data_IF_492698679488
#
_entry.id   IF_492698679488
#
_cell.length_a   1.000
_cell.length_b   1.000
_cell.length_c   1.000
_cell.angle_alpha   90.00
_cell.angle_beta   90.00
_cell.angle_gamma   90.00
#
_symmetry.space_group_name_H-M   'P 1'
#
loop_
_entity.id
_entity.type
_entity.pdbx_description
1 polymer ?
#
# COMPACT_ATOMS: atom_id res chain seq x y z
N UNK A 1 -27.74 -50.57 26.82
CA UNK A 1 -28.15 -49.46 27.12
C UNK A 1 -27.17 -48.78 27.07
N UNK A 2 -27.15 -47.63 26.16
CA UNK A 2 -26.31 -46.18 25.87
C UNK A 2 -24.73 -46.91 25.88
N UNK A 3 -23.77 -45.43 25.64
CA UNK A 3 -24.37 -45.01 24.73
C UNK A 3 -22.52 -44.32 24.18
N UNK A 4 -22.12 -43.87 22.88
CA UNK A 4 -20.73 -43.56 22.78
C UNK A 4 -20.82 -42.21 22.90
N UNK A 5 -19.69 -41.58 23.51
CA UNK A 5 -19.69 -40.02 23.60
C UNK A 5 -17.76 -40.19 23.08
N UNK A 6 -18.02 -39.99 21.73
CA UNK A 6 -16.67 -39.62 20.82
C UNK A 6 -16.83 -37.91 20.86
N UNK A 7 -15.96 -36.94 21.65
CA UNK A 7 -15.35 -35.77 21.79
C UNK A 7 -14.67 -35.66 20.36
N UNK A 8 -15.80 -34.74 19.50
CA UNK A 8 -15.75 -34.14 18.30
C UNK A 8 -15.13 -32.63 18.47
N UNK A 9 -13.74 -32.87 18.32
CA UNK A 9 -12.50 -31.47 18.44
C UNK A 9 -13.45 -30.63 16.72
N UNK A 10 -14.87 -29.92 17.24
CA UNK A 10 -14.87 -28.61 16.19
C UNK A 10 -13.66 -27.83 15.90
N UNK A 11 -13.13 -27.94 15.06
CA UNK A 11 -12.38 -26.89 14.41
C UNK A 11 -13.50 -25.74 13.70
N UNK A 12 -13.51 -24.94 14.35
CA UNK A 12 -14.55 -23.71 14.12
C UNK A 12 -13.50 -22.98 12.66
N UNK A 13 -13.20 -24.12 11.53
CA UNK A 13 -13.07 -22.69 10.72
C UNK A 13 -13.50 -21.53 10.40
N UNK A 14 -13.08 -20.56 11.49
CA UNK A 14 -13.33 -18.74 10.93
C UNK A 14 -13.86 -18.88 9.67
N UNK A 15 -14.96 -18.71 9.07
CA UNK A 15 -14.79 -18.27 7.53
C UNK A 15 -14.24 -16.75 7.49
N UNK A 16 -12.57 -16.87 7.18
CA UNK A 16 -12.15 -15.73 6.68
C UNK A 16 -12.79 -14.93 5.75
N UNK A 17 -13.89 -14.05 6.23
CA UNK A 17 -14.08 -12.94 5.42
C UNK A 17 -13.25 -11.99 5.57
N UNK A 18 -13.02 -11.26 4.21
CA UNK A 18 -11.48 -10.25 3.88
C UNK A 18 -12.00 -9.54 5.28
N UNK A 19 -10.85 -8.33 5.60
CA UNK A 19 -10.69 -7.87 6.46
C UNK A 19 -10.87 -6.46 5.71
N UNK A 20 -10.64 -5.95 4.31
CA UNK A 20 -10.30 -4.97 3.44
C UNK A 20 -9.91 -5.68 2.34
N UNK A 21 -11.44 -4.93 0.70
CA UNK A 21 -11.06 -5.32 0.03
C UNK A 21 -11.07 -4.13 -1.14
N UNK A 22 -9.70 -4.60 -1.67
CA UNK A 22 -8.94 -3.90 -2.69
C UNK A 22 -9.31 -4.60 -4.02
N UNK A 23 -10.05 -2.89 -4.70
CA UNK A 23 -10.35 -2.99 -6.18
C UNK A 23 -8.38 -2.65 -6.64
N UNK A 24 -8.43 -3.47 -8.00
CA UNK A 24 -7.32 -2.72 -8.59
C UNK A 24 -7.48 -3.54 -10.24
N UNK A 25 -6.25 -2.52 -11.08
CA UNK A 25 -6.51 -2.99 -12.48
C UNK A 25 -5.79 -4.38 -12.99
N UNK A 26 -4.43 -4.14 -11.87
CA UNK A 26 -3.66 -5.45 -11.93
C UNK A 26 -2.46 -5.64 -10.96
N UNK A 27 -1.89 -6.23 -10.59
CA UNK A 27 -1.12 -6.65 -9.08
C UNK A 27 0.11 -5.79 -9.67
N UNK A 28 0.06 -4.52 -8.68
CA UNK A 28 1.31 -4.05 -8.70
C UNK A 28 2.66 -4.17 -7.72
N UNK A 29 3.54 -3.69 -7.07
CA UNK A 29 4.84 -4.43 -6.94
C UNK A 29 4.65 -3.58 -5.48
N UNK A 30 4.21 -2.80 -4.90
CA UNK A 30 3.95 -2.43 -3.38
C UNK A 30 3.00 -3.43 -3.27
N UNK A 31 1.89 -3.86 -3.51
CA UNK A 31 0.78 -4.65 -3.35
C UNK A 31 1.70 -5.72 -3.00
N UNK A 32 2.24 -6.81 -3.99
CA UNK A 32 2.97 -8.00 -4.30
C UNK A 32 4.20 -8.57 -2.76
N UNK A 33 5.19 -7.23 -2.80
CA UNK A 33 5.85 -6.54 -1.81
C UNK A 33 5.01 -6.87 -0.26
N UNK A 34 4.25 -5.81 -0.06
CA UNK A 34 3.55 -5.81 0.75
C UNK A 34 3.14 -6.87 1.56
N UNK A 35 2.09 -8.12 0.50
CA UNK A 35 1.69 -9.43 0.75
C UNK A 35 2.92 -10.28 1.37
N UNK A 36 3.66 -10.50 0.39
CA UNK A 36 5.08 -11.54 0.84
C UNK A 36 6.14 -11.49 1.96
N UNK A 37 5.67 -9.87 2.73
CA UNK A 37 6.48 -9.35 3.31
C UNK A 37 5.81 -9.54 5.03
N UNK A 38 4.60 -9.81 4.48
CA UNK A 38 3.33 -9.99 5.51
C UNK A 38 3.34 -8.37 6.25
N UNK A 39 3.52 -7.93 5.58
CA UNK A 39 3.11 -6.32 5.96
C UNK A 39 1.35 -5.66 6.18
N UNK A 40 0.70 -6.39 6.33
CA UNK A 40 -0.36 -6.61 6.40
C UNK A 40 -0.85 -7.06 7.77
N UNK A 41 -0.21 -7.97 7.98
CA UNK A 41 -0.49 -8.78 9.15
C UNK A 41 0.32 -8.18 10.40
N UNK A 42 1.71 -7.44 9.94
CA UNK A 42 2.25 -6.98 11.23
C UNK A 42 1.18 -5.40 11.01
N UNK A 43 0.27 -4.43 10.44
CA UNK A 43 -0.55 -3.72 10.46
C UNK A 43 -1.85 -4.17 11.05
N UNK A 44 -2.31 -5.07 11.15
CA UNK A 44 -3.39 -5.73 12.03
C UNK A 44 -4.32 -6.25 11.04
N UNK A 45 -3.78 -6.52 9.91
CA UNK A 45 -4.53 -6.91 8.84
C UNK A 45 -4.51 -8.63 8.87
N UNK A 46 -5.39 -9.47 8.77
CA UNK A 46 -5.26 -10.65 8.88
C UNK A 46 -5.50 -11.23 7.28
N UNK A 47 -6.33 -10.53 6.43
CA UNK A 47 -7.07 -10.85 5.23
C UNK A 47 -7.50 -9.38 4.47
N UNK A 48 -6.25 -9.49 3.44
CA UNK A 48 -6.28 -8.58 2.22
C UNK A 48 -7.01 -9.13 1.04
N UNK A 49 -7.61 -8.49 0.47
CA UNK A 49 -8.58 -9.23 -0.63
C UNK A 49 -8.93 -8.57 -1.63
N UNK A 50 -7.94 -8.73 -3.29
CA UNK A 50 -7.49 -8.36 -4.19
C UNK A 50 -9.11 -8.05 -5.14
N UNK A 51 -9.73 -7.40 -5.88
CA UNK A 51 -10.72 -7.24 -6.45
C UNK A 51 -10.57 -7.18 -7.70
N UNK A 52 -10.53 -7.70 -9.00
CA UNK A 52 -9.80 -7.41 -10.05
C UNK A 52 -10.96 -6.28 -10.93
N UNK A 53 -10.66 -5.53 -11.25
CA UNK A 53 -11.34 -4.35 -11.59
C UNK A 53 -11.43 -4.38 -13.52
N UNK A 54 -12.60 -4.50 -14.08
CA UNK A 54 -12.31 -4.68 -15.46
C UNK A 54 -11.85 -3.23 -16.21
N UNK A 55 -12.21 -2.03 -15.69
CA UNK A 55 -12.06 -0.90 -16.51
C UNK A 55 -12.29 0.24 -15.51
N UNK A 56 -11.90 1.38 -15.96
CA UNK A 56 -12.03 2.64 -15.58
C UNK A 56 -13.57 3.21 -14.68
N UNK A 57 -14.43 2.42 -15.40
CA UNK A 57 -16.09 2.84 -15.75
C UNK A 57 -16.30 1.89 -14.29
N UNK A 58 -16.25 0.73 -14.18
CA UNK A 58 -16.59 -0.70 -13.36
C UNK A 58 -15.81 0.42 -12.01
N UNK A 59 -14.65 0.24 -12.30
CA UNK A 59 -13.96 0.61 -10.92
C UNK A 59 -14.72 1.71 -9.74
N UNK A 60 -15.54 2.61 -10.12
CA UNK A 60 -16.08 3.47 -9.30
C UNK A 60 -17.55 2.93 -9.35
N UNK A 61 -17.74 2.33 -9.81
CA UNK A 61 -18.83 1.49 -9.58
C UNK A 61 -19.00 0.64 -7.90
N UNK A 62 -17.84 -0.09 -8.04
CA UNK A 62 -17.84 -1.23 -7.23
C UNK A 62 -16.91 -0.06 -6.35
N UNK A 63 -16.55 0.76 -6.15
CA UNK A 63 -16.47 1.53 -5.07
C UNK A 63 -17.32 2.48 -4.25
N UNK A 64 -18.74 3.00 -5.42
CA UNK A 64 -19.58 3.49 -4.69
C UNK A 64 -20.87 2.39 -4.23
N UNK A 65 -20.36 1.22 -4.46
CA UNK A 65 -21.33 0.50 -4.17
C UNK A 65 -20.97 -0.75 -3.01
N UNK A 66 -20.04 -0.39 -2.29
CA UNK A 66 -18.88 -1.09 -1.50
C UNK A 66 -18.86 -2.70 -1.88
N UNK A 67 -18.50 -2.81 -2.89
CA UNK A 67 -18.37 -4.11 -3.71
C UNK A 67 -16.27 -3.87 -3.03
N UNK A 68 -16.08 -2.92 -2.78
CA UNK A 68 -14.49 -2.29 -2.81
C UNK A 68 -14.65 -1.57 -1.74
N UNK A 69 -13.70 -1.82 -0.70
CA UNK A 69 -13.05 -0.78 0.25
C UNK A 69 -12.66 0.44 0.22
N UNK A 70 -11.37 -0.03 -0.98
CA UNK A 70 -10.57 0.77 -1.42
C UNK A 70 -10.23 0.59 -3.06
N UNK A 71 -9.63 1.50 -3.62
CA UNK A 71 -9.44 1.40 -5.04
C UNK A 71 -8.22 1.96 -5.52
N UNK A 72 -7.39 1.19 -5.92
CA UNK A 72 -5.94 1.73 -6.62
C UNK A 72 -6.40 2.26 -8.23
N UNK A 73 -6.14 3.03 -8.37
CA UNK A 73 -6.37 3.76 -9.66
C UNK A 73 -5.97 4.81 -9.56
N UNK A 74 -6.10 5.19 -11.54
CA UNK A 74 -5.46 6.57 -11.94
C UNK A 74 -6.03 8.01 -11.12
N UNK A 75 -5.30 8.89 -10.54
CA UNK A 75 -5.66 10.16 -10.06
C UNK A 75 -6.63 10.64 -10.80
N UNK A 76 -6.29 10.99 -12.25
CA UNK A 76 -6.59 11.46 -13.60
C UNK A 76 -8.62 10.82 -13.32
N UNK A 77 -8.81 9.66 -12.86
CA UNK A 77 -9.99 9.10 -13.29
C UNK A 77 -10.80 9.83 -12.16
N UNK A 78 -9.95 9.98 -10.76
CA UNK A 78 -10.45 10.78 -9.47
C UNK A 78 -10.65 12.12 -9.36
N UNK A 79 -10.09 12.71 -10.50
CA UNK A 79 -10.48 14.20 -10.53
C UNK A 79 -11.73 14.23 -11.65
N UNK A 80 -11.99 13.25 -12.54
CA UNK A 80 -12.92 12.84 -13.38
C UNK A 80 -14.36 12.56 -12.33
N UNK A 81 -13.82 12.70 -11.72
CA UNK A 81 -15.20 11.74 -11.00
C UNK A 81 -15.70 13.05 -9.35
N UNK A 82 -14.57 13.70 -9.24
CA UNK A 82 -14.97 15.09 -8.42
C UNK A 82 -15.47 16.18 -9.16
N UNK A 83 -15.17 16.26 -10.61
CA UNK A 83 -14.87 17.61 -11.38
C UNK A 83 -15.94 17.54 -12.20
N UNK A 84 -16.49 16.43 -13.23
CA UNK A 84 -17.37 16.01 -14.29
C UNK A 84 -18.37 15.64 -13.90
N UNK A 85 -18.52 14.32 -12.67
CA UNK A 85 -19.33 13.60 -12.15
C UNK A 85 -20.26 13.42 -11.03
N UNK A 86 -19.80 15.18 -10.09
CA UNK A 86 -19.74 15.45 -8.78
C UNK A 86 -19.86 14.62 -8.03
N UNK A 87 -18.99 13.17 -7.79
CA UNK A 87 -18.92 11.90 -7.19
C UNK A 87 -18.05 12.52 -5.68
N UNK A 88 -18.42 11.71 -5.07
CA UNK A 88 -17.63 12.00 -3.47
C UNK A 88 -16.74 11.34 -3.08
N UNK A 89 -15.44 11.18 -4.12
CA UNK A 89 -14.41 10.16 -3.85
C UNK A 89 -13.40 10.95 -2.94
N UNK A 90 -12.54 10.31 -2.08
CA UNK A 90 -11.07 10.74 -2.23
C UNK A 90 -10.00 10.25 -2.08
N UNK A 91 -8.69 10.41 -2.63
CA UNK A 91 -7.71 10.02 -2.47
C UNK A 91 -6.65 10.48 -1.35
N UNK A 92 -6.42 9.26 -0.35
CA UNK A 92 -5.61 8.75 0.51
C UNK A 92 -4.26 9.02 0.28
N UNK A 93 -3.54 9.03 -0.72
CA UNK A 93 -2.27 8.51 -1.06
C UNK A 93 -2.42 8.23 -2.83
N UNK A 94 -0.88 9.29 -2.98
CA UNK A 94 -0.57 8.98 -4.54
C UNK A 94 0.42 7.71 -4.07
N UNK A 95 0.59 6.63 -5.07
CA UNK A 95 1.17 5.50 -4.62
C UNK A 95 2.39 5.40 -5.93
N UNK A 96 2.46 6.38 -7.21
CA UNK A 96 3.44 6.00 -8.44
C UNK A 96 3.49 7.32 -9.18
N UNK A 97 4.37 7.60 -9.95
CA UNK A 97 4.49 8.63 -10.74
C UNK A 97 4.47 7.80 -12.18
N UNK A 98 4.10 7.06 -12.62
CA UNK A 98 3.95 6.44 -14.08
C UNK A 98 5.29 5.12 -14.00
N UNK A 99 5.18 4.26 -13.42
CA UNK A 99 6.33 3.41 -13.43
C UNK A 99 5.73 2.46 -14.49
N UNK A 100 7.32 2.49 -15.52
CA UNK A 100 7.59 1.93 -16.84
C UNK A 100 6.26 2.09 -18.18
N UNK A 101 5.35 3.22 -17.74
CA UNK A 101 4.54 3.14 -19.07
C UNK A 101 4.67 3.10 -20.14
N UNK A 102 4.84 2.28 -20.99
CA UNK A 102 5.13 2.05 -22.41
C UNK A 102 4.14 1.82 -23.19
N UNK A 103 4.16 2.50 -24.71
CA UNK A 103 3.48 2.48 -25.58
C UNK A 103 4.10 0.64 -26.21
N UNK A 104 3.19 -0.32 -26.37
CA UNK A 104 3.39 -1.47 -26.92
C UNK A 104 2.90 -1.41 -28.42
N UNK A 105 3.48 -1.34 -29.34
CA UNK A 105 3.36 -2.01 -30.82
C UNK A 105 3.11 -3.42 -31.21
N UNK A 106 2.13 -3.62 -32.26
CA UNK A 106 1.38 -5.16 -32.35
C UNK A 106 1.34 -4.98 -34.05
N UNK A 107 1.20 -5.99 -34.74
CA UNK A 107 0.87 -6.07 -36.09
C UNK A 107 1.67 -5.22 -37.16
N UNK A 108 2.86 -5.05 -36.83
CA UNK A 108 3.51 -4.06 -38.11
C UNK A 108 3.68 -3.05 -37.26
N UNK A 109 3.19 -2.77 -36.25
CA UNK A 109 3.53 -1.35 -35.68
C UNK A 109 4.80 -1.21 -35.06
N UNK A 110 6.21 -0.35 -35.24
CA UNK A 110 7.61 -0.68 -34.99
C UNK A 110 7.96 0.91 -34.92
N UNK A 111 6.71 1.91 -34.73
CA UNK A 111 7.24 3.01 -34.44
C UNK A 111 6.06 4.40 -34.51
N UNK A 112 5.45 5.47 -34.02
CA UNK A 112 4.44 6.03 -33.89
C UNK A 112 3.76 6.17 -34.96
N UNK A 113 4.77 6.72 -35.96
CA UNK A 113 4.28 6.97 -37.54
C UNK A 113 3.34 5.84 -37.74
N UNK A 114 4.03 4.38 -37.82
CA UNK A 114 2.87 3.63 -37.82
C UNK A 114 1.61 3.43 -37.55
N UNK A 115 0.65 4.38 -36.56
CA UNK A 115 -0.51 4.48 -35.74
C UNK A 115 -1.25 5.39 -36.88
N UNK A 116 -0.80 5.59 -37.55
CA UNK A 116 -1.86 6.72 -38.86
C UNK A 116 -2.62 5.49 -39.40
N UNK A 117 -4.23 5.96 -39.17
CA UNK A 117 -5.17 4.84 -40.09
C UNK A 117 -5.69 3.36 -38.42
N UNK A 118 -5.04 3.46 -37.57
CA UNK A 118 -4.80 2.65 -36.70
C UNK A 118 -5.56 2.38 -35.75
N UNK A 119 -6.12 1.64 -34.93
CA UNK A 119 -6.40 1.79 -33.42
C UNK A 119 -5.74 1.49 -32.33
N UNK A 120 -5.66 2.43 -31.17
CA UNK A 120 -5.34 2.25 -29.89
C UNK A 120 -6.16 1.76 -28.94
N UNK A 121 -5.67 0.38 -28.34
CA UNK A 121 -6.49 -0.37 -27.33
C UNK A 121 -6.45 0.26 -26.02
N UNK A 122 -7.64 1.24 -25.22
CA UNK A 122 -7.66 1.86 -23.70
C UNK A 122 -8.49 1.00 -22.61
N UNK A 123 -8.20 1.13 -21.56
CA UNK A 123 -8.94 0.44 -21.18
C UNK A 123 -10.05 1.45 -20.63
N UNK A 124 -10.62 2.66 -20.94
CA UNK A 124 -11.76 3.18 -21.43
C UNK A 124 -11.26 4.87 -22.33
N UNK A 125 -12.06 5.09 -23.35
CA UNK A 125 -11.60 6.38 -24.49
C UNK A 125 -11.55 7.56 -23.53
N UNK A 126 -12.03 7.75 -22.43
CA UNK A 126 -11.73 8.87 -21.49
C UNK A 126 -11.61 8.86 -20.18
N UNK A 127 -10.39 7.91 -20.08
CA UNK A 127 -9.62 7.54 -19.06
C UNK A 127 -8.19 8.30 -18.85
N UNK A 128 -7.56 8.31 -17.77
CA UNK A 128 -6.69 9.65 -17.76
C UNK A 128 -5.37 9.03 -18.29
N UNK A 129 -5.12 7.63 -18.40
CA UNK A 129 -4.03 6.67 -19.62
C UNK A 129 -4.14 7.32 -21.06
N UNK A 130 -5.75 7.18 -21.47
CA UNK A 130 -6.29 7.84 -23.05
C UNK A 130 -5.93 8.59 -23.11
N UNK A 131 -5.73 10.26 -22.02
CA UNK A 131 -5.10 11.62 -22.22
C UNK A 131 -3.93 11.61 -22.33
N UNK A 132 -2.89 10.34 -21.90
CA UNK A 132 -1.43 10.33 -21.82
C UNK A 132 -1.14 9.78 -22.82
N UNK A 133 -1.64 8.52 -23.38
CA UNK A 133 -1.47 7.99 -24.95
C UNK A 133 -1.61 9.82 -25.99
N UNK A 134 -2.61 10.11 -26.24
CA UNK A 134 -3.54 11.17 -26.90
C UNK A 134 -2.52 12.29 -26.83
N UNK A 135 -1.46 12.49 -25.57
CA UNK A 135 -0.45 13.65 -25.18
C UNK A 135 1.13 13.14 -26.05
N UNK A 136 1.15 11.78 -26.15
CA UNK A 136 2.61 11.27 -26.60
C UNK A 136 2.27 11.13 -28.02
N UNK A 137 1.25 10.56 -28.48
CA UNK A 137 0.91 10.56 -30.12
C UNK A 137 0.70 12.15 -30.50
N UNK A 138 -0.04 13.33 -30.17
CA UNK A 138 -0.07 14.30 -29.91
C UNK A 138 1.64 14.91 -30.41
N UNK A 139 2.38 14.93 -29.39
CA UNK A 139 3.98 15.19 -29.60
C UNK A 139 5.00 14.81 -31.02
N UNK A 140 3.72 13.63 -31.28
CA UNK A 140 4.73 13.23 -32.62
C UNK A 140 3.62 13.39 -33.99
N UNK A 141 2.94 14.38 -34.00
CA UNK A 141 1.95 14.35 -35.00
C UNK A 141 0.97 14.14 -35.29
N UNK A 142 0.07 13.09 -34.19
CA UNK A 142 -1.04 12.39 -34.59
C UNK A 142 -2.68 12.77 -33.86
N UNK A 143 -3.34 13.05 -34.87
CA UNK A 143 -4.42 13.60 -34.19
C UNK A 143 -5.86 12.69 -33.48
N UNK A 144 -5.81 12.73 -32.67
CA UNK A 144 -7.26 11.70 -32.32
C UNK A 144 -8.40 11.95 -33.34
N UNK A 145 -9.25 10.87 -34.07
CA UNK A 145 -10.16 10.69 -35.32
C UNK A 145 -9.63 11.86 -36.33
N UNK A 146 -8.45 11.94 -36.49
CA UNK A 146 -8.03 12.10 -37.79
C UNK A 146 -6.84 10.97 -38.46
N UNK A 147 -5.80 10.64 -37.35
CA UNK A 147 -4.82 9.85 -37.63
C UNK A 147 -4.79 8.81 -37.05
N UNK A 148 -5.73 8.59 -35.78
CA UNK A 148 -5.54 7.27 -35.17
C UNK A 148 -7.20 7.48 -34.33
N UNK A 149 -7.87 6.08 -33.71
CA UNK A 149 -9.05 5.62 -33.08
C UNK A 149 -8.68 5.24 -32.07
N UNK A 150 -9.23 5.80 -30.78
CA UNK A 150 -9.53 4.91 -29.44
C UNK A 150 -10.02 3.52 -29.14
N UNK A 151 -10.36 2.07 -29.02
CA UNK A 151 -10.68 1.30 -28.97
C UNK A 151 -10.93 0.92 -27.64
N UNK A 152 -12.22 0.67 -26.51
CA UNK A 152 -12.00 0.28 -25.36
C UNK A 152 -11.60 -1.33 -25.12
N UNK A 153 -11.16 -1.44 -24.16
CA UNK A 153 -10.59 -2.95 -23.97
C UNK A 153 -10.87 -3.63 -22.56
N UNK A 154 -10.41 -2.52 -21.90
CA UNK A 154 -10.40 -2.93 -20.44
C UNK A 154 -9.38 -2.83 -19.58
N UNK A 155 -8.86 -3.47 -18.42
CA UNK A 155 -7.70 -3.03 -17.56
C UNK A 155 -6.54 -3.60 -18.55
N UNK A 156 -5.31 -3.25 -17.83
CA UNK A 156 -4.11 -3.95 -18.40
C UNK A 156 -3.61 -5.06 -19.03
N UNK A 157 -4.27 -6.46 -18.16
CA UNK A 157 -4.35 -7.72 -18.72
C UNK A 157 -4.57 -8.06 -19.69
N UNK A 158 -6.11 -7.73 -20.00
CA UNK A 158 -7.02 -7.73 -21.00
C UNK A 158 -6.40 -7.49 -22.60
N UNK A 159 -5.48 -5.59 -22.25
CA UNK A 159 -4.94 -5.28 -23.34
C UNK A 159 -3.60 -6.40 -23.93
N UNK A 160 -3.09 -6.59 -22.68
CA UNK A 160 -1.84 -7.11 -23.01
C UNK A 160 -2.32 -8.27 -23.92
N UNK A 161 -3.41 -9.09 -23.18
CA UNK A 161 -3.65 -10.54 -24.13
C UNK A 161 -4.08 -10.03 -25.33
N UNK A 162 -4.56 -8.90 -25.36
CA UNK A 162 -4.91 -8.82 -26.59
C UNK A 162 -3.97 -8.74 -27.97
N UNK A 163 -3.45 -8.05 -27.57
CA UNK A 163 -1.67 -7.55 -28.02
C UNK A 163 -1.05 -8.77 -28.50
N UNK A 164 -0.82 -9.31 -27.62
CA UNK A 164 -0.58 -11.16 -27.88
C UNK A 164 -1.13 -12.31 -28.60
N UNK A 165 -2.47 -11.77 -28.95
CA UNK A 165 -3.37 -12.24 -29.82
C UNK A 165 -3.65 -11.68 -31.25
N UNK A 166 -2.97 -10.01 -31.11
CA UNK A 166 -3.22 -9.56 -32.51
C UNK A 166 -4.58 -8.93 -32.85
N UNK A 167 -5.29 -9.28 -31.56
CA UNK A 167 -7.09 -8.71 -31.71
C UNK A 167 -7.71 -8.52 -30.57
N UNK A 168 -8.49 -7.91 -30.63
CA UNK A 168 -10.23 -7.58 -29.34
C UNK A 168 -11.13 -7.73 -30.33
N UNK A 169 -12.28 -7.80 -29.51
CA UNK A 169 -13.53 -7.32 -30.46
C UNK A 169 -13.65 -7.46 -31.57
N UNK A 170 -13.15 -8.44 -31.97
CA UNK A 170 -13.19 -9.42 -33.45
C UNK A 170 -12.63 -8.08 -34.78
N UNK A 171 -11.72 -7.27 -34.23
CA UNK A 171 -10.94 -6.05 -34.67
C UNK A 171 -9.39 -6.43 -34.19
N UNK A 172 -8.72 -6.18 -35.47
CA UNK A 172 -7.04 -5.96 -35.05
C UNK A 172 -6.59 -5.30 -34.18
N UNK A 173 -5.49 -5.52 -33.00
CA UNK A 173 -4.94 -4.27 -32.43
C UNK A 173 -3.54 -3.99 -32.73
N UNK A 174 -3.38 -2.87 -32.67
CA UNK A 174 -2.30 -2.38 -33.19
C UNK A 174 -1.26 -1.81 -32.43
N UNK A 175 -1.61 -0.76 -30.57
CA UNK A 175 -0.94 -0.26 -29.91
C UNK A 175 -1.85 -0.46 -28.94
N UNK A 176 -0.92 -0.43 -27.59
CA UNK A 176 -1.75 0.34 -26.42
C UNK A 176 -0.45 0.25 -25.20
N UNK A 177 -1.20 1.30 -24.37
CA UNK A 177 -0.19 1.92 -23.00
C UNK A 177 -0.31 0.30 -22.03
N UNK A 178 0.97 -0.04 -21.63
CA UNK A 178 1.09 -1.45 -20.95
C UNK A 178 1.82 -0.43 -19.44
N UNK A 179 2.02 -1.40 -18.44
CA UNK A 179 2.85 -1.09 -17.15
C UNK A 179 3.38 -2.02 -16.99
N UNK A 180 4.39 -2.61 -15.56
CA UNK A 180 4.72 -3.87 -15.18
C UNK A 180 3.18 -4.27 -14.53
N UNK A 181 3.61 -5.67 -14.36
CA UNK A 181 4.72 -6.75 -14.67
C UNK A 181 4.87 -6.73 -16.10
N UNK A 182 3.70 -6.25 -17.43
CA UNK A 182 3.03 -6.65 -18.52
C UNK A 182 4.56 -6.18 -19.51
N UNK A 183 5.36 -4.70 -18.81
CA UNK A 183 5.97 -4.19 -19.67
C UNK A 183 7.47 -5.29 -20.09
N UNK A 184 7.93 -5.74 -18.36
CA UNK A 184 8.59 -7.14 -18.50
C UNK A 184 8.46 -7.99 -19.08
N UNK A 185 7.23 -8.54 -19.29
CA UNK A 185 6.73 -9.79 -19.72
C UNK A 185 7.40 -9.70 -21.24
N UNK A 186 6.88 -8.50 -21.93
CA UNK A 186 7.36 -7.96 -23.37
C UNK A 186 8.38 -8.03 -23.70
N UNK A 187 9.14 -7.27 -22.56
CA UNK A 187 10.66 -7.28 -22.89
C UNK A 187 11.26 -8.85 -23.15
N UNK A 188 11.08 -9.69 -21.86
CA UNK A 188 11.78 -11.09 -22.10
C UNK A 188 10.83 -12.23 -22.75
N UNK A 189 9.78 -11.91 -23.46
CA UNK A 189 8.89 -12.67 -24.19
C UNK A 189 9.39 -12.93 -25.25
N UNK A 190 10.39 -12.27 -25.80
CA UNK A 190 11.42 -13.14 -27.49
C UNK A 190 10.37 -12.89 -28.76
N UNK A 191 9.38 -11.32 -28.45
CA UNK A 191 8.50 -11.28 -29.34
C UNK A 191 9.01 -10.54 -30.37
N UNK A 192 9.47 -10.88 -31.47
CA UNK A 192 9.68 -9.83 -32.76
C UNK A 192 8.55 -8.91 -33.17
N UNK A 193 7.61 -9.62 -33.17
CA UNK A 193 6.11 -9.42 -33.65
C UNK A 193 5.27 -7.86 -32.62
N UNK A 194 5.87 -7.74 -31.08
CA UNK A 194 5.83 -6.77 -30.21
C UNK A 194 6.73 -5.67 -29.88
N UNK A 195 6.62 -4.52 -30.36
CA UNK A 195 7.51 -3.68 -30.21
C UNK A 195 7.32 -2.39 -28.91
N UNK A 196 8.33 -2.19 -28.01
CA UNK A 196 8.05 -0.80 -27.47
C UNK A 196 8.16 0.36 -28.35
N UNK A 197 7.01 0.85 -28.52
CA UNK A 197 7.20 2.10 -29.47
C UNK A 197 7.70 3.68 -28.62
N UNK A 198 7.39 3.48 -27.81
CA UNK A 198 7.65 5.23 -27.01
C UNK A 198 7.09 4.80 -25.31
N UNK A 199 7.90 5.38 -24.43
CA UNK A 199 7.99 5.64 -22.98
C UNK A 199 7.07 6.70 -22.61
N UNK A 200 6.47 6.92 -21.67
CA UNK A 200 5.98 7.99 -21.22
C UNK A 200 6.23 9.05 -20.67
N UNK A 201 7.28 8.89 -20.01
CA UNK A 201 8.59 9.31 -19.41
C UNK A 201 9.78 10.02 -20.35
N UNK A 202 9.61 9.53 -21.43
CA UNK A 202 10.08 10.37 -22.83
C UNK A 202 9.78 12.13 -22.84
N UNK A 203 8.46 11.93 -22.35
CA UNK A 203 7.38 12.60 -23.45
C UNK A 203 6.52 13.74 -21.90
N UNK A 204 6.94 13.28 -20.83
CA UNK A 204 6.20 13.54 -19.61
C UNK A 204 7.12 13.41 -18.39
N UNK A 205 7.72 14.52 -17.87
CA UNK A 205 8.90 13.94 -17.35
C UNK A 205 8.09 13.99 -15.56
N UNK A 206 7.38 14.53 -14.98
CA UNK A 206 6.60 14.64 -14.05
C UNK A 206 5.07 14.09 -13.93
N UNK A 207 4.45 12.93 -13.93
CA UNK A 207 3.25 12.22 -14.02
C UNK A 207 2.83 11.77 -12.52
N UNK A 208 1.32 12.58 -12.33
CA UNK A 208 0.82 12.05 -11.03
C UNK A 208 -0.37 11.02 -11.49
N UNK A 209 0.45 9.92 -11.13
CA UNK A 209 -0.57 8.29 -12.03
C UNK A 209 -1.28 7.86 -11.00
N UNK A 210 -1.10 6.57 -10.52
CA UNK A 210 -2.01 5.66 -9.54
C UNK A 210 -1.99 6.17 -8.01
N UNK A 211 -3.46 6.18 -7.53
CA UNK A 211 -3.76 6.83 -5.94
C UNK A 211 -4.46 5.56 -5.69
N UNK A 212 -4.65 5.67 -4.37
CA UNK A 212 -5.60 4.57 -3.13
C UNK A 212 -6.49 5.75 -3.16
N UNK A 213 -7.55 4.90 -3.28
CA UNK A 213 -9.21 6.17 -3.48
C UNK A 213 -10.05 5.51 -2.61
N UNK A 214 -11.13 5.99 -1.76
CA UNK A 214 -12.24 5.70 -1.16
C UNK A 214 -13.46 6.31 -1.46
N UNK A 215 -14.89 6.08 -1.05
CA UNK A 215 -15.65 6.37 -0.94
C UNK A 215 -15.48 8.04 0.06
N UNK A 216 -15.92 9.32 0.38
CA UNK A 216 -15.58 10.28 0.84
C UNK A 216 -16.79 9.87 2.35
N UNK A 217 -17.79 9.55 2.09
CA UNK A 217 -18.71 9.39 3.12
C UNK A 217 -18.17 8.12 4.24
N UNK A 218 -16.75 7.50 4.15
CA UNK A 218 -16.81 5.81 4.45
C UNK A 218 -15.69 7.06 5.57
N UNK A 219 -15.31 7.82 5.24
CA UNK A 219 -14.40 8.80 6.21
C UNK A 219 -15.24 9.06 7.47
N UNK A 220 -16.50 9.30 7.70
CA UNK A 220 -17.32 9.16 8.70
C UNK A 220 -17.18 7.95 9.67
N UNK A 221 -17.11 7.15 8.89
CA UNK A 221 -17.04 5.64 10.00
C UNK A 221 -15.63 5.33 10.34
N UNK A 222 -15.71 5.84 11.77
CA UNK A 222 -14.32 5.06 12.43
C UNK A 222 -13.89 3.70 12.01
N UNK A 223 -14.66 2.63 12.12
CA UNK A 223 -14.21 1.31 11.64
C UNK A 223 -13.42 1.36 10.17
N UNK A 224 -13.74 1.90 9.01
CA UNK A 224 -13.27 2.35 8.35
C UNK A 224 -12.07 2.92 7.73
N UNK A 225 -12.31 3.75 8.97
CA UNK A 225 -10.91 4.51 8.78
C UNK A 225 -10.02 4.10 9.06
N UNK A 226 -10.31 3.06 10.49
CA UNK A 226 -8.74 2.66 11.16
C UNK A 226 -8.66 1.28 10.35
N UNK A 227 -9.60 1.14 9.29
CA UNK A 227 -9.38 -0.31 8.32
C UNK A 227 -8.13 0.59 7.17
N UNK A 228 -8.44 1.69 6.77
CA UNK A 228 -7.43 2.61 5.52
C UNK A 228 -5.84 2.78 6.14
N UNK A 229 -6.36 3.19 7.75
CA UNK A 229 -4.84 3.47 8.14
C UNK A 229 -4.55 2.05 8.34
N UNK A 230 -4.73 1.26 8.60
CA UNK A 230 -3.76 0.23 8.55
C UNK A 230 -3.31 -0.59 7.41
N UNK A 231 -4.25 -0.41 6.53
CA UNK A 231 -3.53 -0.71 4.99
C UNK A 231 -2.32 0.44 4.60
N UNK A 232 -2.57 1.85 4.31
CA UNK A 232 -1.63 2.00 4.80
C UNK A 232 -0.55 2.03 5.12
N UNK A 233 -0.66 1.74 6.79
CA UNK A 233 0.71 1.44 7.39
C UNK A 233 1.59 0.26 6.93
N UNK A 234 0.92 -0.34 6.12
CA UNK A 234 1.65 -1.96 5.48
C UNK A 234 2.51 -1.30 3.97
N UNK A 235 1.46 -0.37 3.65
CA UNK A 235 2.24 0.60 2.47
C UNK A 235 3.56 1.09 2.40
N UNK A 236 3.42 1.88 3.74
CA UNK A 236 4.57 2.61 4.38
C UNK A 236 6.11 2.06 4.75
N UNK A 237 5.52 0.81 5.46
CA UNK A 237 6.69 -0.34 5.21
C UNK A 237 7.33 -0.89 4.56
N UNK A 238 6.44 -0.95 3.41
CA UNK A 238 6.95 -1.29 2.04
C UNK A 238 7.31 -0.49 1.29
N UNK A 239 7.18 0.78 1.38
CA UNK A 239 8.07 2.08 1.15
C UNK A 239 9.33 1.81 1.31
N UNK A 240 9.40 1.77 3.05
CA UNK A 240 10.56 1.67 3.47
C UNK A 240 11.23 0.67 3.34
N UNK A 241 10.92 -0.44 2.78
CA UNK A 241 12.05 -1.38 2.53
C UNK A 241 12.46 -1.15 1.26
N UNK A 242 11.52 -0.57 0.52
CA UNK A 242 12.03 -0.43 -0.95
C UNK A 242 13.41 0.79 -1.27
N UNK A 243 13.04 1.27 0.02
CA UNK A 243 14.31 2.85 -0.10
C UNK A 243 15.23 2.09 0.49
N UNK A 244 15.90 0.96 0.65
CA UNK A 244 16.95 0.45 1.34
C UNK A 244 17.34 -0.37 -0.30
N UNK A 245 18.70 0.03 -0.88
CA UNK A 245 19.13 -0.81 -1.86
C UNK A 245 19.29 -2.01 -1.52
N UNK A 246 20.02 -2.44 0.54
CA UNK A 246 20.57 -3.43 0.62
C UNK A 246 19.23 -4.58 0.65
N UNK A 247 18.08 -4.33 0.27
CA UNK A 247 16.81 -5.18 0.36
C UNK A 247 16.50 -5.85 -1.62
N UNK A 248 17.11 -5.55 -2.06
CA UNK A 248 16.95 -5.61 -3.61
C UNK A 248 16.88 -6.84 -4.10
N UNK A 249 17.86 -7.96 -3.22
CA UNK A 249 17.93 -9.15 -3.92
C UNK A 249 16.55 -9.76 -2.86
N UNK A 250 16.01 -9.49 -2.01
CA UNK A 250 14.94 -9.92 -0.92
C UNK A 250 13.98 -10.09 -2.06
N UNK A 251 13.78 -8.38 -2.49
CA UNK A 251 12.16 -7.64 -3.22
C UNK A 251 12.33 -8.41 -4.19
N UNK A 252 13.49 -8.33 -4.95
CA UNK A 252 13.40 -9.33 -6.28
C UNK A 252 13.08 -10.57 -6.07
N UNK A 253 13.29 -11.03 -5.27
CA UNK A 253 12.87 -12.88 -4.61
C UNK A 253 11.00 -12.72 -4.72
N UNK A 254 10.53 -11.76 -3.29
CA UNK A 254 9.18 -11.81 -3.18
C UNK A 254 8.22 -11.23 -4.85
N UNK A 255 8.98 -10.22 -5.96
CA UNK A 255 8.19 -10.24 -7.11
C UNK A 255 8.25 -11.64 -7.84
N UNK A 256 9.44 -12.54 -7.69
CA UNK A 256 9.38 -13.36 -9.01
C UNK A 256 8.23 -14.80 -7.75
N UNK A 257 8.31 -14.68 -7.25
CA UNK A 257 7.16 -15.64 -6.14
C UNK A 257 5.74 -15.27 -6.27
N UNK A 258 5.61 -14.05 -6.09
CA UNK A 258 4.42 -13.29 -6.03
C UNK A 258 3.59 -13.44 -7.33
N UNK A 259 4.33 -12.89 -8.14
CA UNK A 259 3.66 -12.39 -9.72
C UNK A 259 4.12 -13.67 -10.96
N UNK A 260 4.82 -14.90 -9.65
CA UNK A 260 4.81 -16.01 -10.52
C UNK A 260 5.88 -15.89 -12.17
N UNK A 261 7.17 -15.26 -12.13
CA UNK A 261 7.81 -14.83 -13.19
C UNK A 261 9.14 -15.46 -12.91
N UNK A 262 9.92 -15.25 -14.13
CA UNK A 262 11.46 -15.24 -14.04
C UNK A 262 12.31 -14.47 -12.93
N UNK A 263 13.44 -14.65 -12.72
CA UNK A 263 14.37 -13.63 -11.66
C UNK A 263 14.92 -12.95 -12.95
N UNK A 264 14.82 -12.77 -14.10
CA UNK A 264 14.64 -11.71 -15.28
C UNK A 264 13.54 -10.83 -14.62
N UNK A 265 12.46 -11.16 -15.61
CA UNK A 265 11.87 -10.82 -15.05
C UNK A 265 11.19 -9.51 -14.04
N UNK A 266 11.40 -10.27 -12.99
CA UNK A 266 11.33 -9.45 -10.76
C UNK A 266 12.71 -8.85 -11.18
N UNK A 267 14.13 -8.87 -11.30
CA UNK A 267 14.90 -7.81 -11.60
C UNK A 267 14.35 -6.82 -12.41
N UNK A 268 13.85 -7.02 -13.57
CA UNK A 268 13.24 -5.72 -13.98
C UNK A 268 12.00 -5.36 -13.83
N UNK A 269 11.29 -5.59 -13.43
CA UNK A 269 10.38 -5.25 -12.22
C UNK A 269 10.84 -4.09 -11.29
N UNK A 270 11.73 -4.65 -10.47
CA UNK A 270 12.73 -4.21 -9.40
C UNK A 270 12.89 -3.02 -10.14
N UNK A 271 13.71 -3.07 -11.00
CA UNK A 271 14.04 -1.31 -11.30
C UNK A 271 13.51 -0.80 -11.89
N UNK A 272 12.13 -0.94 -12.16
CA UNK A 272 10.81 -0.45 -12.38
C UNK A 272 10.01 0.88 -11.54
N UNK A 273 9.60 0.18 -10.42
CA UNK A 273 9.71 0.13 -9.54
C UNK A 273 10.31 0.87 -8.58
N UNK A 274 11.81 0.63 -8.39
CA UNK A 274 12.52 1.69 -7.73
C UNK A 274 13.29 3.03 -8.87
N UNK A 275 12.54 3.09 -9.99
CA UNK A 275 13.13 4.35 -10.16
C UNK A 275 12.23 5.34 -9.92
N UNK A 276 13.47 6.37 -9.57
CA UNK A 276 13.35 7.51 -8.47
C UNK A 276 12.85 8.99 -9.06
N UNK A 277 12.16 8.46 -10.96
CA UNK A 277 11.66 9.41 -11.25
C UNK A 277 10.10 9.04 -11.30
N UNK A 278 9.87 7.80 -11.96
CA UNK A 278 8.57 6.93 -12.62
C UNK A 278 8.21 6.17 -11.29
N UNK A 279 9.01 5.06 -10.55
CA UNK A 279 8.65 4.42 -10.43
C UNK A 279 7.77 4.44 -8.61
N UNK A 280 7.61 3.13 -8.08
CA UNK A 280 6.65 3.47 -6.46
C UNK A 280 7.79 3.78 -5.67
N UNK A 281 9.20 4.04 -5.66
CA UNK A 281 10.26 4.82 -4.49
C UNK A 281 10.30 5.93 -5.15
N UNK A 282 9.57 6.45 -6.37
CA UNK A 282 9.65 8.10 -6.33
C UNK A 282 8.79 8.81 -5.62
N UNK A 283 7.75 8.17 -4.83
CA UNK A 283 7.08 8.82 -4.07
C UNK A 283 7.19 8.51 -2.72
N UNK A 284 8.10 8.49 -1.73
CA UNK A 284 8.03 7.60 -0.49
C UNK A 284 7.69 8.05 0.87
N UNK A 285 6.98 9.53 0.47
CA UNK A 285 5.61 9.55 1.41
C UNK A 285 4.58 9.88 1.06
N UNK A 286 4.06 9.25 -0.06
CA UNK A 286 2.72 8.93 -0.56
C UNK A 286 2.13 10.57 -1.00
N UNK A 287 2.79 10.99 -0.65
CA UNK A 287 2.56 12.96 -1.12
C UNK A 287 2.01 13.23 -2.12
N UNK A 288 1.21 13.61 -3.19
CA UNK A 288 1.62 14.17 -4.71
C UNK A 288 2.01 15.61 -4.81
N UNK A 289 2.61 15.09 -5.65
CA UNK A 289 3.39 16.36 -6.02
C UNK A 289 2.96 17.18 -6.40
N UNK A 290 2.71 18.70 -6.11
CA UNK A 290 2.27 19.72 -6.54
C UNK A 290 1.86 19.60 -8.55
N UNK A 291 3.51 19.23 -8.66
CA UNK A 291 3.70 19.75 -10.23
C UNK A 291 3.17 18.14 -11.11
N UNK A 292 2.89 17.04 -10.46
CA UNK A 292 2.97 16.12 -10.75
C UNK A 292 1.05 15.83 -11.01
N UNK A 293 0.41 16.45 -10.13
CA UNK A 293 -0.48 16.71 -9.87
C UNK A 293 -1.45 17.58 -11.12
N UNK A 294 -0.78 18.43 -11.46
CA UNK A 294 -0.92 19.65 -12.23
C UNK A 294 -0.69 19.05 -13.40
N UNK A 295 0.35 18.39 -13.77
CA UNK A 295 0.42 17.72 -15.28
C UNK A 295 -0.56 16.51 -15.66
N UNK A 296 -1.00 15.83 -15.21
CA UNK A 296 -2.16 14.82 -14.68
C UNK A 296 -3.42 15.63 -15.30
N UNK A 297 -3.31 16.62 -14.57
CA UNK A 297 -4.86 17.18 -14.83
C UNK A 297 -4.85 18.38 -16.18
N UNK A 298 -3.91 19.37 -16.35
CA UNK A 298 -3.84 19.69 -17.63
C UNK A 298 -3.92 18.71 -18.66
N UNK A 299 -3.15 17.53 -18.88
CA UNK A 299 -3.69 16.45 -20.12
C UNK A 299 -4.89 16.23 -19.99
N UNK A 300 -5.58 16.37 -18.86
CA UNK A 300 -7.07 16.28 -19.57
C UNK A 300 -7.96 17.32 -19.48
N UNK A 301 -7.36 18.42 -19.06
CA UNK A 301 -8.05 19.70 -19.48
C UNK A 301 -7.79 19.92 -21.07
N UNK A 302 -6.70 19.66 -21.42
CA UNK A 302 -6.08 19.55 -22.85
C UNK A 302 -7.18 19.27 -23.94
N UNK A 303 -7.45 18.41 -23.52
CA UNK A 303 -8.43 17.32 -24.49
C UNK A 303 -9.74 17.07 -24.32
N UNK A 304 -10.19 18.75 -23.46
CA UNK A 304 -11.78 18.85 -23.43
C UNK A 304 -12.29 18.38 -21.97
N UNK A 305 -11.33 17.72 -21.40
CA UNK A 305 -11.98 15.99 -20.72
C UNK A 305 -12.68 16.62 -19.71
N UNK A 306 -12.83 17.81 -18.87
CA UNK A 306 -13.58 18.65 -17.92
C UNK A 306 -14.53 19.81 -18.92
N UNK A 307 -15.75 19.40 -17.78
CA UNK A 307 -16.65 19.70 -18.15
C UNK A 307 -17.18 21.49 -18.12
N UNK A 308 -16.38 21.50 -17.10
CA UNK A 308 -15.83 23.26 -16.45
C UNK A 308 -14.33 23.23 -16.80
N UNK A 309 -13.75 24.83 -17.21
CA UNK A 309 -12.23 24.87 -17.11
C UNK A 309 -12.28 25.38 -15.23
N UNK A 310 -11.27 23.76 -14.91
CA UNK A 310 -10.71 24.12 -13.49
C UNK A 310 -9.51 24.62 -13.10
N UNK A 311 -9.26 25.59 -12.27
CA UNK A 311 -7.63 25.87 -11.72
C UNK A 311 -7.11 25.38 -10.73
N UNK A 312 -6.91 24.40 -11.10
CA UNK A 312 -5.85 23.80 -9.79
C UNK A 312 -4.68 24.32 -9.30
N UNK A 313 -5.01 25.06 -8.84
CA UNK A 313 -3.58 25.67 -7.79
C UNK A 313 -3.40 24.61 -6.43
N UNK A 314 -2.06 24.06 -6.36
CA UNK A 314 -2.08 23.43 -5.62
C UNK A 314 -2.08 23.43 -4.29
N UNK A 315 -3.32 22.69 -3.18
CA UNK A 315 -2.36 22.77 -1.85
C UNK A 315 -4.62 21.94 -1.69
N UNK A 316 -5.04 20.69 -1.55
CA UNK A 316 -6.14 20.53 -1.42
C UNK A 316 -6.72 20.69 -2.42
N UNK A 317 -7.20 20.28 -3.47
CA UNK A 317 -8.15 20.36 -4.68
C UNK A 317 -9.33 20.53 -3.69
N UNK A 318 -10.05 21.41 -4.19
CA UNK A 318 -11.34 21.72 -2.97
C UNK A 318 -12.31 20.82 -4.01
N UNK A 319 -13.44 19.83 -3.13
CA UNK A 319 -14.65 19.52 -3.87
C UNK A 319 -15.31 20.17 -3.86
N UNK A 320 -16.29 20.25 -5.48
CA UNK A 320 -17.91 21.36 -5.16
C UNK A 320 -18.52 20.54 -3.42
N UNK A 321 -18.60 19.19 -3.18
CA UNK A 321 -18.89 19.17 -1.58
C UNK A 321 -18.25 17.71 -1.09
N UNK A 322 -17.93 17.71 0.14
CA UNK A 322 -17.13 16.92 0.96
C UNK A 322 -16.05 16.87 1.07
N UNK A 323 -15.58 17.90 1.08
CA UNK A 323 -13.79 18.40 1.25
C UNK A 323 -12.97 18.27 0.32
N UNK A 324 -11.51 17.72 0.59
CA UNK A 324 -10.60 18.04 -0.69
C UNK A 324 -10.19 16.85 -1.29
N UNK A 325 -9.87 16.94 -2.46
CA UNK A 325 -10.04 15.34 -3.38
C UNK A 325 -8.44 14.66 -2.21
N UNK A 326 -7.35 15.26 -2.13
CA UNK A 326 -6.29 14.56 -1.12
C UNK A 326 -6.78 15.24 0.34
N UNK A 327 -7.02 14.03 0.66
CA UNK A 327 -6.65 13.86 2.04
C UNK A 327 -6.00 13.10 2.88
N UNK A 328 -4.77 13.74 3.29
CA UNK A 328 -3.72 13.01 4.14
C UNK A 328 -3.95 12.63 5.50
N UNK A 329 -4.84 12.98 5.95
CA UNK A 329 -4.92 12.63 7.37
C UNK A 329 -4.45 11.08 7.63
N UNK A 330 -5.08 10.51 7.65
CA UNK A 330 -5.69 8.93 7.76
C UNK A 330 -3.40 8.51 7.40
N UNK A 331 -3.14 9.18 5.81
CA UNK A 331 -1.62 8.80 5.73
C UNK A 331 -1.08 8.92 6.70
N UNK A 332 -0.94 10.64 7.78
CA UNK A 332 0.00 10.60 8.97
C UNK A 332 -0.19 9.77 9.94
N UNK A 333 -1.02 9.33 10.18
CA UNK A 333 -1.57 8.26 11.33
C UNK A 333 -1.12 7.08 10.87
N UNK A 334 -1.11 7.05 9.44
CA UNK A 334 -0.17 5.65 8.99
C UNK A 334 1.39 5.42 9.18
N UNK A 335 1.82 6.84 9.00
CA UNK A 335 3.14 6.63 8.74
C UNK A 335 3.83 6.40 10.66
N UNK A 336 2.94 7.39 11.23
CA UNK A 336 3.71 7.21 12.49
C UNK A 336 3.51 6.10 13.06
N UNK A 337 2.06 4.75 13.00
CA UNK A 337 1.58 3.78 13.14
C UNK A 337 3.20 2.72 12.10
N UNK A 338 3.47 3.13 11.30
CA UNK A 338 4.42 1.91 10.26
C UNK A 338 5.97 2.58 11.26
N UNK A 339 6.34 3.70 11.70
CA UNK A 339 7.74 4.30 12.38
C UNK A 339 7.87 3.51 13.73
N UNK A 340 6.19 3.14 14.46
CA UNK A 340 6.38 2.20 15.92
C UNK A 340 6.53 0.79 15.06
N UNK A 341 6.00 0.23 14.53
CA UNK A 341 6.13 -1.47 13.86
C UNK A 341 7.61 -1.75 13.27
N UNK A 342 7.88 -0.62 12.94
CA UNK A 342 9.71 -0.87 11.82
C UNK A 342 10.65 -0.73 13.19
N UNK A 343 10.05 0.12 14.75
CA UNK A 343 11.11 0.20 15.64
C UNK A 343 10.98 -1.93 16.07
N UNK A 344 9.71 -2.01 16.16
CA UNK A 344 9.52 -3.75 16.73
C UNK A 344 9.72 -4.71 15.62
N UNK A 345 10.28 -4.54 14.48
CA UNK A 345 10.33 -5.24 13.35
C UNK A 345 12.15 -4.68 13.16
N UNK A 346 12.93 -4.38 13.49
CA UNK A 346 13.88 -3.92 13.56
C UNK A 346 14.88 -4.19 14.54
N UNK A 347 14.02 -4.30 15.99
CA UNK A 347 14.42 -4.66 17.09
C UNK A 347 15.11 -6.59 16.85
N UNK A 348 16.48 -6.42 17.51
CA UNK A 348 17.17 -7.70 17.50
C UNK A 348 16.49 -8.56 18.40
N UNK A 349 15.56 -8.25 19.53
CA UNK A 349 15.11 -9.01 20.34
C UNK A 349 13.58 -9.10 19.85
N UNK A 350 13.34 -10.25 20.22
CA UNK A 350 12.06 -10.93 20.25
C UNK A 350 11.32 -11.03 22.01
N UNK A 351 10.74 -9.82 22.19
CA UNK A 351 10.04 -9.76 23.80
C UNK A 351 8.11 -10.53 23.95
N UNK A 352 8.55 -11.53 24.90
CA UNK A 352 7.18 -12.20 24.63
C UNK A 352 7.00 -11.41 26.58
N UNK A 353 5.46 -11.83 26.47
CA UNK A 353 5.05 -10.89 27.99
C UNK A 353 3.63 -12.96 27.88
N UNK A 354 3.95 -13.52 29.53
CA UNK A 354 3.55 -14.70 29.53
C UNK A 354 2.95 -14.41 30.84
N UNK A 355 1.79 -14.48 31.45
CA UNK A 355 1.02 -14.93 32.48
C UNK A 355 1.17 -16.20 33.21
N UNK A 356 1.77 -16.19 34.67
CA UNK A 356 2.14 -17.24 34.98
C UNK A 356 1.56 -17.71 36.16
N UNK A 357 0.86 -16.72 36.94
CA UNK A 357 -0.19 -17.06 37.95
C UNK A 357 -1.07 -15.95 38.61
N UNK A 358 -1.98 -16.10 39.40
CA UNK A 358 -2.57 -15.23 40.23
C UNK A 358 -2.62 -15.36 42.13
N UNK A 359 -2.70 -15.20 42.42
CA UNK A 359 -2.61 -15.48 44.05
C UNK A 359 -3.88 -14.43 44.98
N UNK A 360 -3.80 -14.59 46.11
CA UNK A 360 -4.92 -13.97 46.85
C UNK A 360 -4.49 -13.18 47.87
N UNK A 361 -4.53 -11.76 47.69
CA UNK A 361 -3.72 -10.65 48.56
C UNK A 361 -4.26 -10.52 49.71
N UNK A 362 -4.35 -9.74 50.34
CA UNK A 362 -4.25 -8.39 51.68
C UNK A 362 -5.11 -7.72 50.71
N UNK A 363 -5.27 -6.59 49.24
CA UNK A 363 -5.89 -5.84 48.69
C UNK A 363 -6.09 -6.42 47.69
N UNK A 364 -6.86 -7.59 47.30
CA UNK A 364 -6.87 -8.54 46.38
C UNK A 364 -6.26 -9.32 45.60
N UNK A 365 -7.12 -9.49 44.40
CA UNK A 365 -6.01 -10.80 43.48
C UNK A 365 -4.59 -9.77 42.68
N UNK A 366 -3.75 -10.78 43.39
CA UNK A 366 -2.50 -10.18 42.75
C UNK A 366 -2.36 -11.40 41.17
N UNK A 367 -1.54 -10.55 40.19
CA UNK A 367 -1.51 -11.49 39.15
C UNK A 367 -0.15 -11.30 38.76
N UNK A 368 0.84 -12.25 38.50
CA UNK A 368 2.43 -12.40 37.74
C UNK A 368 2.07 -12.79 35.95
N UNK A 369 3.01 -11.81 35.97
CA UNK A 369 3.46 -11.89 34.70
C UNK A 369 5.10 -12.06 34.54
N UNK A 370 5.28 -13.01 33.21
CA UNK A 370 6.80 -12.96 32.85
C UNK A 370 7.25 -12.61 32.06
N UNK A 371 8.08 -11.84 31.64
CA UNK A 371 8.67 -11.25 30.41
C UNK A 371 10.04 -11.71 30.08
N UNK A 372 9.50 -12.34 28.54
CA UNK A 372 10.79 -12.99 28.17
C UNK A 372 11.61 -12.18 26.98
N UNK A 373 12.73 -11.96 27.22
CA UNK A 373 13.42 -11.14 25.92
C UNK A 373 14.47 -12.09 25.27
N UNK A 374 14.51 -12.36 23.94
CA UNK A 374 15.18 -13.69 23.24
C UNK A 374 16.29 -12.72 22.20
N UNK A 375 17.19 -13.03 22.00
CA UNK A 375 17.94 -11.96 20.78
C UNK A 375 17.58 -12.95 19.76
N UNK A 376 17.40 -12.32 18.38
CA UNK A 376 16.76 -12.81 17.18
C UNK A 376 18.03 -13.73 16.59
N UNK A 377 19.58 -13.66 16.37
CA UNK A 377 20.75 -14.15 16.42
C UNK A 377 21.00 -15.16 16.35
N UNK A 378 20.42 -15.41 17.98
CA UNK A 378 21.39 -16.12 19.06
C UNK A 378 20.42 -17.19 18.79
N UNK A 379 19.23 -17.78 18.18
CA UNK A 379 18.03 -18.79 18.81
C UNK A 379 18.32 -19.96 18.58
N UNK A 380 19.72 -20.79 18.35
CA UNK A 380 20.12 -22.10 18.34
C UNK A 380 21.28 -22.35 19.48
N UNK A 381 21.96 -21.34 20.00
CA UNK A 381 22.90 -21.91 21.00
C UNK A 381 22.44 -21.02 22.73
N UNK A 382 22.56 -21.97 23.37
CA UNK A 382 22.63 -21.50 24.97
C UNK A 382 24.50 -21.09 24.87
N UNK A 383 25.06 -19.76 24.99
CA UNK A 383 25.26 -19.53 26.27
C UNK A 383 24.38 -17.98 26.29
N UNK A 384 25.65 -17.59 27.46
CA UNK A 384 25.67 -15.92 28.23
C UNK A 384 25.77 -14.86 26.91
N UNK A 385 24.68 -13.60 28.31
CA UNK A 385 24.71 -12.13 27.95
C UNK A 385 25.72 -11.15 28.52
N UNK A 386 26.77 -10.57 28.02
CA UNK A 386 27.41 -9.01 27.97
C UNK A 386 26.80 -8.10 27.57
N UNK A 387 26.65 -7.16 27.97
CA UNK A 387 26.21 -5.43 27.76
C UNK A 387 27.60 -5.33 28.26
N UNK A 388 28.30 -4.64 26.79
CA UNK A 388 29.57 -3.77 26.78
C UNK A 388 29.13 -2.44 27.98
N UNK A 389 30.36 -2.17 29.11
CA UNK A 389 30.68 -0.77 30.02
C UNK A 389 29.79 0.32 29.63
N UNK A 390 30.24 0.53 27.69
CA UNK A 390 29.53 1.66 27.18
C UNK A 390 28.16 2.24 27.24
N UNK A 391 27.10 0.87 27.50
CA UNK A 391 25.62 0.86 27.72
C UNK A 391 24.98 1.43 29.17
N UNK A 392 25.71 1.13 29.82
CA UNK A 392 25.36 1.21 31.28
C UNK A 392 24.44 2.47 31.96
N UNK A 393 24.14 3.36 31.58
CA UNK A 393 22.87 4.51 32.39
C UNK A 393 21.84 4.18 31.32
N UNK A 394 21.40 3.33 30.51
CA UNK A 394 20.15 4.05 29.90
C UNK A 394 19.29 2.71 29.90
N UNK A 395 18.68 2.32 30.83
CA UNK A 395 18.09 1.41 30.93
C UNK A 395 16.34 2.56 31.54
N UNK A 396 15.63 2.91 30.87
CA UNK A 396 14.41 3.77 31.73
C UNK A 396 13.29 2.91 31.87
N UNK A 397 12.98 2.07 33.06
CA UNK A 397 11.38 1.78 32.88
C UNK A 397 10.29 3.23 33.84
N UNK A 398 9.40 3.09 32.79
CA UNK A 398 8.24 4.02 32.92
C UNK A 398 7.35 2.81 33.64
N UNK A 399 6.72 2.77 35.12
CA UNK A 399 5.57 1.96 35.63
C UNK A 399 4.74 3.11 36.05
N UNK A 400 3.59 3.00 35.39
CA UNK A 400 2.41 3.59 35.64
C UNK A 400 1.22 2.74 36.15
N UNK A 401 0.47 3.26 37.31
CA UNK A 401 0.50 4.62 38.20
C UNK A 401 -0.20 3.79 39.17
N UNK A 402 0.26 4.64 40.38
CA UNK A 402 -1.02 4.43 41.74
C UNK A 402 -2.13 5.58 40.90
N UNK A 403 -3.62 5.16 41.40
CA UNK A 403 -4.83 5.78 41.18
C UNK A 403 -4.67 6.91 42.45
N UNK A 404 -4.53 8.57 42.04
CA UNK A 404 -4.53 9.70 43.12
C UNK A 404 -6.56 10.22 42.96
N UNK A 405 -7.24 9.08 42.27
CA UNK A 405 -8.60 9.94 42.16
C UNK A 405 -8.77 10.54 41.46
N UNK A 406 -10.35 10.28 40.87
CA UNK A 406 -11.04 11.23 39.38
C UNK A 406 -10.83 12.81 39.32
N UNK A 407 -10.39 13.68 38.53
CA UNK A 407 -10.44 14.50 38.77
C UNK A 407 -12.41 15.37 38.02
N UNK A 408 -13.23 15.83 38.51
CA UNK A 408 -13.94 16.05 37.75
C UNK A 408 -13.98 16.86 36.88
N UNK A 409 -13.58 17.95 36.75
CA UNK A 409 -12.98 19.18 36.31
C UNK A 409 -12.32 19.26 35.20
N UNK A 410 -11.84 17.95 34.69
CA UNK A 410 -10.86 17.50 33.35
C UNK A 410 -11.70 16.72 33.17
N UNK A 411 -12.75 15.80 33.49
CA UNK A 411 -12.89 14.35 33.16
C UNK A 411 -12.07 12.92 32.83
N UNK A 412 -11.08 12.99 33.90
CA UNK A 412 -10.07 12.67 33.62
C UNK A 412 -9.09 11.87 35.21
N UNK A 413 -8.63 10.56 35.13
CA UNK A 413 -7.94 9.77 35.89
C UNK A 413 -7.02 10.57 36.40
N UNK A 414 -6.41 11.03 37.36
CA UNK A 414 -4.65 11.20 37.79
C UNK A 414 -4.27 9.86 38.60
N UNK A 415 -3.04 9.65 38.26
CA UNK A 415 -2.05 9.08 38.69
C UNK A 415 -0.62 8.96 38.96
N UNK A 416 0.11 8.59 39.53
CA UNK A 416 1.68 9.03 39.99
C UNK A 416 2.31 7.47 39.22
N UNK A 417 3.57 8.45 38.84
CA UNK A 417 4.96 7.43 38.41
C UNK A 417 5.45 6.79 39.14
N UNK A 418 5.71 5.85 39.08
CA UNK A 418 6.98 4.69 39.67
C UNK A 418 8.24 4.38 38.84
N UNK A 419 9.46 5.40 39.46
CA UNK A 419 10.67 4.69 38.39
C UNK A 419 11.23 3.83 39.02
N UNK A 420 11.35 2.30 38.41
CA UNK A 420 12.29 1.45 38.80
C UNK A 420 14.12 2.04 38.48
N UNK A 421 14.96 2.20 39.33
CA UNK A 421 16.17 2.04 38.62
C UNK A 421 17.04 0.69 39.03
N UNK A 422 17.67 -0.12 37.82
CA UNK A 422 18.05 -1.45 38.21
C UNK A 422 19.49 -0.81 37.39
N UNK A 423 20.13 -0.26 38.28
CA UNK A 423 21.59 -0.46 37.94
C UNK A 423 22.14 -1.68 37.86
N UNK A 424 22.03 -2.25 38.04
CA UNK A 424 23.03 -3.62 37.95
C UNK A 424 22.62 -4.77 36.43
N UNK A 425 23.59 -5.38 36.11
CA UNK A 425 24.02 -6.17 35.21
C UNK A 425 23.03 -7.26 34.88
N UNK A 426 22.44 -7.49 33.54
CA UNK A 426 21.15 -8.11 33.72
C UNK A 426 21.90 -9.29 32.85
N UNK A 427 21.40 -10.81 33.38
CA UNK A 427 22.04 -11.92 33.71
C UNK A 427 21.00 -12.68 32.15
N UNK A 428 21.76 -13.37 31.54
CA UNK A 428 20.69 -14.17 30.52
C UNK A 428 20.11 -14.89 30.93
N UNK A 429 18.20 -14.77 30.36
CA UNK A 429 17.70 -15.31 30.76
C UNK A 429 16.65 -15.15 31.85
N UNK A 430 17.23 -13.26 31.91
CA UNK A 430 16.46 -12.77 33.53
C UNK A 430 15.03 -12.73 33.31
N UNK A 431 14.53 -13.42 34.11
CA UNK A 431 12.94 -13.58 34.46
C UNK A 431 12.76 -12.59 35.35
N UNK A 432 12.02 -11.36 35.01
CA UNK A 432 12.03 -10.48 35.55
C UNK A 432 10.32 -11.08 35.90
N UNK A 433 10.15 -11.29 37.53
CA UNK A 433 8.57 -11.04 37.82
C UNK A 433 8.23 -9.71 38.73
N UNK A 434 7.46 -9.48 38.42
CA UNK A 434 6.52 -8.41 38.87
C UNK A 434 4.91 -8.39 39.26
N UNK A 435 5.01 -8.10 40.95
CA UNK A 435 3.93 -7.97 41.71
C UNK A 435 2.69 -7.07 41.30
N UNK A 436 2.24 -7.52 40.78
CA UNK A 436 0.79 -6.20 40.49
C UNK A 436 -0.60 -6.47 41.03
N UNK A 437 -0.97 -5.40 41.74
CA UNK A 437 -2.78 -5.66 42.59
C UNK A 437 -3.44 -4.92 41.48
N UNK A 438 -4.52 -5.03 42.17
CA UNK A 438 -6.36 -5.93 41.10
C UNK A 438 -6.46 -4.74 40.48
N UNK A 439 -6.12 -3.76 40.31
CA UNK A 439 -6.54 -2.66 39.27
C UNK A 439 -6.29 -2.70 38.11
N UNK A 440 -7.28 -3.35 36.94
CA UNK A 440 -7.11 -3.12 35.16
C UNK A 440 -5.82 -1.67 35.05
N UNK A 441 -4.72 -2.13 34.73
CA UNK A 441 -3.64 -1.18 34.22
C UNK A 441 -2.84 -2.13 33.27
N UNK A 442 -2.79 -1.57 32.22
CA UNK A 442 -1.61 -2.01 30.85
C UNK A 442 -0.52 -1.68 31.31
N UNK A 443 0.46 -2.83 31.21
CA UNK A 443 1.42 -2.88 31.71
C UNK A 443 2.51 -2.67 30.61
N UNK A 444 3.21 -1.89 29.72
CA UNK A 444 3.70 -1.62 28.52
C UNK A 444 5.27 -1.42 29.02
N UNK A 445 6.13 -2.23 28.04
CA UNK A 445 7.55 -2.26 28.32
C UNK A 445 8.29 -1.99 27.03
N UNK A 446 9.05 -1.21 26.91
CA UNK A 446 9.78 -0.83 25.76
C UNK A 446 11.76 -0.68 26.16
N UNK A 447 12.11 -1.73 24.58
CA UNK A 447 13.95 -1.52 24.76
C UNK A 447 14.31 -0.71 23.84
N UNK A 448 14.86 0.52 24.53
CA UNK A 448 15.38 1.38 23.53
C UNK A 448 15.80 1.34 22.67
N UNK A 449 15.70 1.38 21.38
CA UNK A 449 15.93 1.09 20.02
C UNK A 449 14.69 0.13 19.34
N UNK A 450 14.08 -0.03 20.41
CA UNK A 450 12.73 -1.15 20.51
C UNK A 450 11.97 -0.40 21.45
#
# INVERSE_FOLDING_TARGET
>A
MMQNLFVLFALLAVSSGCDVKVGVFTTIGTLSITTQENFFAAAGLNSVCTVNVPNSVAAYQYLANGTVDLLTGSIDNTLNRVFNRLQNVTALALTDLGPDYIIAGANGVNSIADLRGKSVIVDAVNSGFAYLIQSILLSNGLVLNKDYTFVAVGSTPLRYAALLKGQANNQTVYASLLTYPYSGYLQFANRTDLKVIARASDYISTYAASSLNVQTSSLQNATKVELYTRYLTAYVLTSNLLADPNNAGRIINDLARDLNVSTAVATYQYSVISDKRTGDAALPTFIAPPLAVLTTSNLRQQFGGYTNLSNFTTAGIPKTNGGVVFDYTILQQAMLRATAIQAVIGCPFNVSQKFVASYPSVSGTVSVYRVVIVNKSNAAAAPSFEVSSAQNPHLVWQIGLSAKGYQSSINAYQYNPILLNLSQKIAAGGHFAFDYGSNSGLIDFGLIGC
#
